data_IF_402732009596
#
_entry.id   IF_402732009596
#
_cell.length_a   1.000
_cell.length_b   1.000
_cell.length_c   1.000
_cell.angle_alpha   90.00
_cell.angle_beta   90.00
_cell.angle_gamma   90.00
#
_symmetry.space_group_name_H-M   'P 1'
#
loop_
_entity.id
_entity.type
_entity.pdbx_description
1 polymer ?
#
# COMPACT_ATOMS: atom_id res chain seq x y z
N UNK A 1 40.29 6.89 56.72
CA UNK A 1 39.73 5.66 56.19
C UNK A 1 38.32 6.21 56.56
N UNK A 2 37.29 6.62 55.82
CA UNK A 2 36.05 7.62 56.44
C UNK A 2 35.01 6.77 55.10
N UNK A 3 34.85 5.92 55.01
CA UNK A 3 33.36 5.03 53.73
C UNK A 3 32.28 6.22 53.99
N UNK A 4 31.44 6.95 52.84
CA UNK A 4 30.84 7.39 53.04
C UNK A 4 29.33 6.83 52.78
N UNK A 5 28.32 7.18 53.47
CA UNK A 5 26.89 6.26 53.62
C UNK A 5 26.34 6.71 51.74
N UNK A 6 26.59 6.13 51.02
CA UNK A 6 25.82 6.49 49.86
C UNK A 6 25.24 5.53 49.31
N UNK A 7 24.62 4.16 49.96
CA UNK A 7 24.67 2.81 49.57
C UNK A 7 22.67 2.51 49.19
N UNK A 8 22.21 3.56 50.03
CA UNK A 8 21.12 3.41 50.26
C UNK A 8 19.92 3.36 49.09
N UNK A 9 20.11 5.08 48.26
CA UNK A 9 19.17 5.06 47.12
C UNK A 9 19.74 4.70 45.62
N UNK A 10 21.06 3.75 45.59
CA UNK A 10 21.20 2.77 44.38
C UNK A 10 20.80 1.87 44.79
N UNK A 11 20.88 0.98 45.89
CA UNK A 11 19.73 -0.33 46.10
C UNK A 11 18.83 -0.22 46.16
N UNK A 12 17.52 0.99 46.66
CA UNK A 12 16.28 1.33 46.07
C UNK A 12 15.79 1.52 44.62
N UNK A 13 17.00 1.89 44.21
CA UNK A 13 16.62 2.01 42.56
C UNK A 13 16.50 0.57 41.82
N UNK A 14 18.23 -0.23 42.24
CA UNK A 14 17.95 -1.44 41.33
C UNK A 14 16.76 -2.56 41.81
N UNK A 15 16.34 -2.36 42.94
CA UNK A 15 15.45 -3.20 43.68
C UNK A 15 13.92 -2.69 42.94
N UNK A 16 13.75 -1.78 42.61
CA UNK A 16 12.52 -0.70 41.72
C UNK A 16 12.57 -1.57 40.34
N UNK A 17 13.94 -1.19 40.00
CA UNK A 17 13.73 -2.21 38.40
C UNK A 17 14.07 -3.55 38.43
N UNK A 18 14.31 -4.22 39.04
CA UNK A 18 13.83 -5.70 39.58
C UNK A 18 12.27 -5.82 39.52
N UNK A 19 11.71 -5.16 40.53
CA UNK A 19 10.44 -5.08 40.27
C UNK A 19 9.64 -5.03 39.95
N UNK A 20 9.90 -3.98 38.54
CA UNK A 20 8.95 -3.55 37.45
C UNK A 20 8.82 -3.73 36.29
N UNK A 21 10.37 -4.65 36.09
CA UNK A 21 10.14 -4.76 34.53
C UNK A 21 9.74 -6.29 34.18
N UNK A 22 9.50 -6.53 32.90
CA UNK A 22 9.57 -7.87 33.01
C UNK A 22 10.20 -8.72 32.62
N UNK A 23 10.08 -9.92 32.45
CA UNK A 23 11.31 -10.89 32.68
C UNK A 23 12.07 -10.73 31.64
N UNK A 24 11.77 -11.05 30.62
CA UNK A 24 12.55 -10.52 29.46
C UNK A 24 13.48 -9.38 29.10
N UNK A 25 13.07 -8.34 30.50
CA UNK A 25 13.50 -6.90 30.08
C UNK A 25 14.47 -7.55 31.60
N UNK A 26 14.18 -7.84 32.40
CA UNK A 26 15.32 -8.29 32.84
C UNK A 26 16.63 -9.25 33.27
N UNK A 27 16.32 -10.20 31.98
CA UNK A 27 16.83 -10.97 31.82
C UNK A 27 18.27 -9.96 30.79
N UNK A 28 17.70 -8.73 30.58
CA UNK A 28 18.78 -7.76 29.79
C UNK A 28 19.85 -7.38 30.66
N UNK A 29 19.09 -6.99 31.86
CA UNK A 29 20.46 -6.29 33.12
C UNK A 29 20.87 -7.25 33.75
N UNK A 30 20.68 -8.65 33.59
CA UNK A 30 21.51 -9.19 34.63
C UNK A 30 23.26 -9.28 34.38
N UNK A 31 23.98 -8.94 35.13
CA UNK A 31 25.40 -8.50 35.23
C UNK A 31 25.82 -6.91 35.73
N UNK A 32 24.68 -5.86 35.57
CA UNK A 32 24.47 -4.70 35.88
C UNK A 32 24.77 -4.82 37.23
N UNK A 33 26.07 -3.53 38.41
CA UNK A 33 26.22 -4.02 39.27
C UNK A 33 25.43 -2.38 39.76
N UNK A 34 25.29 -1.54 39.35
CA UNK A 34 24.97 0.04 39.70
C UNK A 34 23.58 0.18 38.89
N UNK A 35 22.89 1.21 39.37
CA UNK A 35 21.67 2.05 38.62
C UNK A 35 21.47 2.56 37.35
N UNK A 36 22.81 3.28 37.34
CA UNK A 36 23.26 3.80 36.31
C UNK A 36 23.55 2.78 35.32
N UNK A 37 23.95 1.83 35.45
CA UNK A 37 24.56 0.86 34.17
C UNK A 37 22.99 0.30 33.51
N UNK A 38 22.25 -0.32 34.00
CA UNK A 38 21.09 -0.85 34.38
C UNK A 38 20.25 -0.09 33.77
N UNK A 39 20.04 1.27 34.03
CA UNK A 39 19.47 2.66 33.14
C UNK A 39 19.82 3.10 31.88
N UNK A 40 21.32 3.47 31.36
CA UNK A 40 21.56 3.12 30.28
C UNK A 40 21.69 1.90 29.57
N UNK A 41 21.50 0.62 29.63
CA UNK A 41 21.24 -0.08 29.25
C UNK A 41 19.57 -0.65 28.59
N UNK A 42 18.76 -0.06 29.69
CA UNK A 42 17.26 0.06 29.22
C UNK A 42 17.18 1.01 28.04
N UNK A 43 17.81 2.22 28.61
CA UNK A 43 17.66 3.45 27.68
C UNK A 43 18.16 3.46 26.23
N UNK A 44 19.55 2.83 26.56
CA UNK A 44 19.91 2.66 24.35
C UNK A 44 19.12 1.10 24.09
N UNK A 45 18.78 0.17 24.65
CA UNK A 45 18.00 -0.43 23.99
C UNK A 45 16.85 -0.40 23.65
N UNK A 46 15.60 0.56 24.60
CA UNK A 46 14.63 0.99 24.51
C UNK A 46 14.26 2.22 23.30
N UNK A 47 15.73 2.80 23.20
CA UNK A 47 15.99 3.96 22.37
C UNK A 47 15.97 3.58 21.15
N UNK A 48 16.82 2.44 20.61
CA UNK A 48 17.06 1.33 19.53
C UNK A 48 16.12 0.98 19.29
N UNK A 49 14.86 0.21 20.28
CA UNK A 49 13.76 -0.40 19.77
C UNK A 49 12.91 0.62 19.46
N UNK A 50 12.31 1.59 19.99
CA UNK A 50 11.84 2.67 19.58
C UNK A 50 12.03 3.25 18.14
N UNK A 51 13.31 3.25 18.05
CA UNK A 51 13.98 4.18 16.27
C UNK A 51 13.61 2.78 15.37
N UNK A 52 13.75 1.70 15.74
CA UNK A 52 13.53 0.52 14.64
C UNK A 52 11.78 0.28 14.65
N UNK A 53 11.57 0.62 15.79
CA UNK A 53 9.71 0.46 15.37
C UNK A 53 9.09 1.59 14.24
N UNK A 54 10.00 2.88 14.87
CA UNK A 54 8.99 4.36 13.77
C UNK A 54 9.24 3.85 12.64
N UNK A 55 10.83 3.29 12.29
CA UNK A 55 10.92 3.16 10.83
C UNK A 55 10.66 2.11 10.18
N UNK A 56 10.08 1.11 10.77
CA UNK A 56 9.05 -0.23 10.42
C UNK A 56 7.74 0.56 10.32
N UNK A 57 7.48 1.23 10.97
CA UNK A 57 5.50 1.93 10.62
C UNK A 57 6.15 2.76 9.65
N UNK A 58 7.09 3.93 9.26
CA UNK A 58 7.48 4.28 8.04
C UNK A 58 7.24 3.70 7.13
N UNK A 59 8.21 2.87 7.19
CA UNK A 59 8.07 1.69 5.52
C UNK A 59 7.10 0.88 5.61
N UNK A 60 6.24 0.57 6.83
CA UNK A 60 4.48 -0.14 6.24
C UNK A 60 3.56 0.52 5.47
N UNK A 61 3.57 2.71 5.72
CA UNK A 61 3.05 3.44 5.40
C UNK A 61 3.01 3.56 4.14
N UNK A 62 3.93 3.83 3.63
CA UNK A 62 4.99 3.98 2.58
C UNK A 62 4.44 2.90 1.45
N UNK A 63 4.84 1.25 1.89
CA UNK A 63 4.39 0.30 1.23
C UNK A 63 3.06 -0.13 0.97
N UNK A 64 2.13 0.78 1.58
CA UNK A 64 0.89 0.02 1.29
C UNK A 64 0.41 0.42 -0.50
N UNK A 65 -0.30 -0.78 -1.06
CA UNK A 65 -0.42 -0.22 -1.99
C UNK A 65 -2.43 -0.86 -2.38
N UNK A 66 -2.91 0.08 -3.21
CA UNK A 66 -4.41 -0.40 -3.33
C UNK A 66 -4.27 -2.19 -3.69
N UNK A 67 -3.61 -2.40 -4.44
CA UNK A 67 -3.59 -3.84 -4.86
C UNK A 67 -5.11 -4.45 -5.67
N UNK A 68 -5.71 -5.57 -5.57
CA UNK A 68 -7.17 -5.81 -5.55
C UNK A 68 -8.23 -5.49 -4.51
N UNK A 69 -7.44 -4.64 -3.31
CA UNK A 69 -8.70 -3.88 -2.85
C UNK A 69 -9.47 -2.92 -3.20
N UNK A 70 -10.47 -2.78 -2.57
CA UNK A 70 -11.16 -1.36 -2.72
C UNK A 70 -10.11 -0.30 -2.77
N UNK A 71 -11.27 0.68 -3.17
CA UNK A 71 -10.59 2.54 -2.34
C UNK A 71 -10.79 2.67 -1.22
N UNK A 72 -11.94 2.01 -0.80
CA UNK A 72 -12.41 2.26 0.89
C UNK A 72 -11.35 1.39 1.50
N UNK A 73 -11.18 0.10 1.42
CA UNK A 73 -10.16 -0.47 2.29
C UNK A 73 -8.49 -0.23 1.94
N UNK A 74 -8.18 0.04 1.12
CA UNK A 74 -6.99 0.65 0.79
C UNK A 74 -6.57 1.84 1.58
N UNK A 75 -7.60 3.12 1.51
CA UNK A 75 -7.71 4.21 2.17
C UNK A 75 -7.49 4.18 3.76
N UNK A 76 -8.54 2.99 4.27
CA UNK A 76 -8.98 2.59 5.43
C UNK A 76 -7.49 2.19 6.04
N UNK A 77 -6.84 1.51 5.50
CA UNK A 77 -5.29 0.91 5.69
C UNK A 77 -4.86 1.97 5.58
N UNK A 78 -3.99 2.75 5.14
CA UNK A 78 -3.60 4.17 4.99
C UNK A 78 -3.76 5.17 6.25
N UNK A 79 -5.04 5.64 6.83
CA UNK A 79 -5.49 5.99 7.85
C UNK A 79 -5.01 5.22 9.05
N UNK A 80 -5.32 3.90 9.74
CA UNK A 80 -4.57 3.17 10.38
C UNK A 80 -3.11 3.21 10.43
N UNK A 81 -2.85 3.07 9.14
CA UNK A 81 -1.17 3.23 9.80
C UNK A 81 -0.71 4.62 10.26
N UNK A 82 -1.51 5.64 9.57
CA UNK A 82 -0.62 7.16 10.21
C UNK A 82 -1.30 7.58 11.81
N UNK A 83 -2.70 6.84 12.18
CA UNK A 83 -2.71 6.74 13.86
C UNK A 83 -1.65 6.02 14.29
N UNK A 84 -1.33 4.67 14.35
CA UNK A 84 0.42 4.19 14.71
C UNK A 84 1.25 5.19 14.58
N UNK A 85 1.63 6.15 13.39
CA UNK A 85 2.80 6.85 13.40
C UNK A 85 2.24 7.88 14.82
N UNK A 86 1.10 8.79 14.81
CA UNK A 86 0.85 9.37 15.23
C UNK A 86 1.19 8.64 16.76
N UNK A 87 0.64 7.79 17.34
CA UNK A 87 0.79 7.08 18.89
C UNK A 87 2.28 6.59 19.20
N UNK A 88 3.42 7.12 18.32
CA UNK A 88 4.68 7.12 18.19
C UNK A 88 5.52 8.40 18.00
N UNK A 89 4.35 9.63 18.29
CA UNK A 89 4.53 10.93 18.24
C UNK A 89 5.15 11.40 16.45
N UNK A 90 4.97 10.84 15.75
CA UNK A 90 4.76 11.07 14.66
C UNK A 90 4.15 11.41 13.81
N UNK A 91 3.95 12.95 13.74
CA UNK A 91 2.77 13.39 12.47
C UNK A 91 3.30 13.19 11.31
N UNK A 92 2.43 12.60 10.30
CA UNK A 92 2.08 12.94 8.60
C UNK A 92 0.66 13.84 8.73
N UNK A 93 1.26 14.81 7.73
CA UNK A 93 0.64 16.05 7.16
C UNK A 93 -0.46 15.42 6.34
N UNK A 94 -1.59 15.98 5.73
CA UNK A 94 -2.45 15.81 4.50
C UNK A 94 -1.71 15.23 3.45
N UNK A 95 -0.49 16.55 2.73
CA UNK A 95 -0.20 16.47 1.68
C UNK A 95 0.95 15.70 1.84
N UNK A 96 1.78 15.04 2.49
CA UNK A 96 2.53 13.90 2.45
C UNK A 96 1.58 12.74 2.35
N UNK A 97 0.55 12.13 3.44
CA UNK A 97 -0.49 11.70 3.26
C UNK A 97 -1.40 11.19 1.52
N UNK A 98 -1.61 12.10 1.29
CA UNK A 98 -2.16 12.34 0.04
C UNK A 98 -0.60 11.68 -1.53
N UNK A 99 0.72 12.35 -0.84
CA UNK A 99 1.18 11.77 -2.02
C UNK A 99 1.43 10.53 -1.82
N UNK A 100 1.58 9.91 -0.55
CA UNK A 100 1.52 8.18 -0.29
C UNK A 100 0.37 7.65 -1.25
N UNK A 101 -0.86 8.22 -0.61
CA UNK A 101 -2.24 7.78 -1.29
C UNK A 101 -2.28 7.45 -2.92
N UNK A 102 -1.67 8.44 -3.58
CA UNK A 102 -1.81 8.52 -4.99
C UNK A 102 -0.66 7.90 -5.35
N UNK A 103 0.62 7.02 -4.66
CA UNK A 103 1.46 6.54 -5.09
C UNK A 103 1.46 4.92 -5.23
N UNK A 104 0.29 5.06 -4.08
CA UNK A 104 -0.01 3.25 -3.84
C UNK A 104 -1.13 2.76 -4.79
N UNK A 105 -1.61 3.72 -5.71
CA UNK A 105 -2.66 3.32 -6.51
C UNK A 105 -2.13 2.22 -7.72
N UNK A 106 -2.96 1.58 -8.37
CA UNK A 106 -3.01 0.73 -9.48
C UNK A 106 -2.65 1.35 -11.04
N UNK A 107 -2.49 1.53 -12.09
CA UNK A 107 -2.27 1.85 -13.20
C UNK A 107 -3.13 2.43 -13.77
N UNK A 108 -4.66 1.44 -13.21
CA UNK A 108 -6.19 2.32 -14.11
C UNK A 108 -6.28 3.22 -13.23
N UNK A 109 -5.74 3.98 -12.47
CA UNK A 109 -5.51 4.93 -12.07
C UNK A 109 -4.73 6.31 -12.92
N UNK A 110 -4.18 5.94 -13.43
CA UNK A 110 -3.35 6.97 -14.24
C UNK A 110 -3.72 7.87 -14.07
N UNK A 111 -5.43 8.05 -15.19
CA UNK A 111 -5.55 9.88 -15.31
C UNK A 111 -5.93 10.17 -14.35
N UNK A 112 -6.67 9.79 -13.20
CA UNK A 112 -7.24 10.41 -12.13
C UNK A 112 -5.22 11.00 -11.41
N UNK A 113 -4.54 10.28 -11.37
CA UNK A 113 -3.01 10.93 -11.18
C UNK A 113 -2.78 11.94 -11.34
N UNK A 114 -2.64 12.20 -13.03
CA UNK A 114 -2.14 13.36 -13.23
C UNK A 114 -3.34 14.57 -13.36
N UNK A 115 -4.89 14.33 -12.93
CA UNK A 115 -5.72 15.26 -12.60
C UNK A 115 -5.26 15.82 -11.22
N UNK A 116 -5.28 14.99 -10.65
CA UNK A 116 -4.98 15.74 -9.02
C UNK A 116 -3.65 16.22 -9.16
N UNK A 117 -2.95 15.94 -9.97
CA UNK A 117 -1.29 16.40 -9.98
C UNK A 117 -1.56 18.01 -10.67
N UNK A 118 -2.09 17.89 -11.48
CA UNK A 118 -2.36 19.20 -12.39
C UNK A 118 -3.41 20.21 -11.61
N UNK A 119 -3.70 19.86 -10.39
CA UNK A 119 -4.87 20.71 -9.61
C UNK A 119 -4.10 21.57 -8.34
N UNK A 120 -4.85 22.63 -8.59
CA UNK A 120 -3.79 23.87 -8.17
C UNK A 120 -4.10 23.76 -6.88
N UNK A 121 -4.91 23.34 -6.14
CA UNK A 121 -5.67 23.42 -4.71
C UNK A 121 -5.38 22.24 -3.54
N UNK A 122 -4.37 23.22 -2.63
CA UNK A 122 -5.28 22.01 -1.55
C UNK A 122 -5.54 20.89 -1.01
N UNK A 123 -5.62 19.73 -1.29
CA UNK A 123 -6.49 18.41 -0.85
C UNK A 123 -6.64 18.06 0.78
N UNK A 124 -7.79 17.87 1.10
CA UNK A 124 -7.35 17.18 2.39
C UNK A 124 -7.81 15.51 2.33
N UNK A 125 -6.93 14.65 3.04
CA UNK A 125 -7.19 13.37 2.93
C UNK A 125 -8.41 12.88 2.26
N UNK A 126 -9.60 13.68 2.98
CA UNK A 126 -11.39 13.12 2.87
C UNK A 126 -11.92 13.82 1.55
N UNK A 127 -11.24 15.15 0.97
CA UNK A 127 -10.88 14.92 -0.39
C UNK A 127 -11.02 13.88 -1.28
N UNK A 128 -9.92 14.03 -0.59
CA UNK A 128 -9.08 12.47 -2.02
C UNK A 128 -9.40 11.84 -2.13
N UNK A 129 -10.43 10.65 -0.41
CA UNK A 129 -11.48 9.44 -0.47
C UNK A 129 -12.62 9.79 -1.89
N UNK A 130 -13.04 10.62 -1.06
CA UNK A 130 -14.24 10.89 -1.95
C UNK A 130 -14.39 10.83 -3.75
N UNK A 131 -12.83 11.81 -3.94
CA UNK A 131 -12.79 11.74 -5.67
C UNK A 131 -11.81 10.42 -6.12
N UNK A 132 -11.59 9.52 -5.22
CA UNK A 132 -11.03 8.12 -5.26
C UNK A 132 -12.16 7.10 -5.66
N UNK A 133 -13.41 7.14 -4.85
CA UNK A 133 -14.40 6.16 -4.73
C UNK A 133 -15.32 6.82 -6.04
N UNK A 134 -15.63 8.27 -6.55
CA UNK A 134 -15.99 8.39 -7.85
C UNK A 134 -15.49 7.86 -8.75
N UNK A 135 -14.10 7.66 -8.61
CA UNK A 135 -13.13 7.34 -10.15
C UNK A 135 -12.94 5.79 -9.88
N UNK A 136 -13.29 5.22 -8.63
CA UNK A 136 -13.12 3.26 -8.88
C UNK A 136 -14.70 3.60 -9.66
N UNK A 137 -15.58 3.75 -9.53
CA UNK A 137 -17.15 3.61 -9.70
C UNK A 137 -17.15 3.63 -11.28
N UNK A 138 -16.49 5.18 -12.09
CA UNK A 138 -16.33 5.30 -12.98
C UNK A 138 -15.35 4.30 -14.14
N UNK A 139 -14.25 3.71 -13.50
CA UNK A 139 -13.69 2.80 -14.06
C UNK A 139 -14.15 1.41 -14.06
N UNK A 140 -14.75 0.96 -13.03
CA UNK A 140 -16.10 -0.55 -13.32
C UNK A 140 -16.62 -0.03 -14.44
N UNK A 141 -17.51 0.92 -14.71
CA UNK A 141 -18.79 1.25 -15.76
C UNK A 141 -18.04 1.09 -17.03
N UNK A 142 -16.52 1.51 -17.15
CA UNK A 142 -15.69 1.34 -18.13
C UNK A 142 -15.22 -0.03 -18.97
N UNK A 143 -15.26 -0.96 -17.55
CA UNK A 143 -14.48 -2.42 -17.93
C UNK A 143 -15.62 -2.81 -17.96
N UNK A 144 -16.53 -3.16 -17.92
CA UNK A 144 -18.26 -3.47 -18.48
C UNK A 144 -18.62 -3.56 -20.23
N UNK A 145 -18.26 -1.92 -20.23
CA UNK A 145 -18.41 -1.46 -21.57
C UNK A 145 -17.77 -2.33 -22.61
N UNK A 146 -16.86 -2.64 -22.04
CA UNK A 146 -15.31 -2.91 -23.35
C UNK A 146 -15.36 -4.61 -22.89
N UNK A 147 -16.12 -4.99 -22.13
CA UNK A 147 -16.43 -6.66 -22.22
C UNK A 147 -17.68 -6.60 -22.73
N UNK A 148 -18.53 -6.08 -22.98
CA UNK A 148 -19.80 -6.18 -23.80
C UNK A 148 -19.34 -6.10 -25.06
N UNK A 149 -18.80 -5.05 -25.39
CA UNK A 149 -18.09 -4.86 -26.58
C UNK A 149 -17.18 -6.14 -27.55
N UNK A 150 -16.28 -6.68 -26.65
CA UNK A 150 -15.76 -8.14 -26.90
C UNK A 150 -16.57 -9.28 -27.56
N UNK A 151 -17.40 -9.26 -26.27
CA UNK A 151 -18.59 -10.33 -26.50
C UNK A 151 -19.44 -10.10 -28.05
N UNK A 152 -19.85 -8.99 -27.98
CA UNK A 152 -20.02 -8.85 -29.15
C UNK A 152 -19.43 -9.15 -30.77
N UNK A 153 -18.37 -8.70 -30.86
CA UNK A 153 -17.42 -8.63 -31.80
C UNK A 153 -16.65 -9.96 -32.23
N UNK A 154 -16.85 -11.04 -31.23
CA UNK A 154 -16.24 -12.61 -31.29
C UNK A 154 -17.81 -13.27 -32.11
N UNK A 155 -19.23 -13.04 -31.98
CA UNK A 155 -19.97 -13.05 -32.46
C UNK A 155 -20.59 -13.42 -33.95
N UNK A 156 -19.65 -12.03 -34.84
CA UNK A 156 -19.71 -11.64 -35.80
C UNK A 156 -18.80 -12.58 -36.62
N UNK A 157 -19.00 -13.62 -36.62
CA UNK A 157 -18.35 -14.60 -38.11
C UNK A 157 -19.50 -14.63 -38.89
N UNK A 158 -18.96 -14.11 -40.15
CA UNK A 158 -19.50 -13.96 -41.74
C UNK A 158 -19.82 -15.31 -42.34
N UNK A 159 -21.03 -15.44 -42.48
CA UNK A 159 -21.60 -16.70 -43.37
C UNK A 159 -20.74 -16.95 -44.41
N UNK A 160 -20.13 -18.20 -44.18
CA UNK A 160 -19.44 -18.77 -44.99
C UNK A 160 -19.87 -18.97 -46.65
N UNK A 161 -19.70 -17.70 -47.29
CA UNK A 161 -19.74 -17.36 -48.87
C UNK A 161 -19.21 -18.27 -49.72
N UNK A 162 -19.79 -19.77 -49.81
CA UNK A 162 -19.10 -20.55 -50.98
C UNK A 162 -20.26 -21.35 -52.07
N UNK A 163 -21.22 -20.32 -52.76
CA UNK A 163 -21.71 -20.92 -53.93
C UNK A 163 -21.88 -19.95 -54.88
N UNK A 164 -20.72 -19.81 -55.53
CA UNK A 164 -20.33 -19.34 -56.89
C UNK A 164 -19.44 -19.39 -57.75
N UNK A 165 -20.16 -21.12 -58.71
CA UNK A 165 -19.29 -21.31 -60.13
C UNK A 165 -20.56 -21.93 -60.89
N UNK A 166 -20.73 -21.02 -61.73
CA UNK A 166 -21.35 -20.90 -63.02
C UNK A 166 -20.88 -22.08 -63.88
N UNK A 167 -22.02 -23.18 -64.62
CA UNK A 167 -21.81 -24.15 -65.13
C UNK A 167 -22.25 -23.13 -66.52
N UNK A 168 -21.39 -22.78 -67.05
CA UNK A 168 -21.31 -22.35 -68.64
C UNK A 168 -21.08 -23.41 -69.86
N UNK A 169 -21.78 -22.97 -70.63
CA UNK A 169 -21.82 -23.77 -71.86
C UNK A 169 -20.71 -23.60 -72.85
N UNK A 170 -20.41 -24.35 -73.08
CA UNK A 170 -19.09 -24.39 -74.58
C UNK A 170 -19.63 -25.33 -75.75
N UNK A 171 -20.37 -25.29 -76.27
CA UNK A 171 -21.13 -25.50 -77.69
C UNK A 171 -20.04 -25.29 -79.01
N UNK A 172 -19.34 -26.16 -79.07
CA UNK A 172 -18.12 -25.68 -80.77
C UNK A 172 -18.44 -26.79 -81.60
N UNK A 173 -19.50 -27.05 -82.51
CA UNK A 173 -19.17 -27.95 -83.44
C UNK A 173 -18.02 -27.19 -84.83
N UNK A 174 -17.73 -28.18 -85.53
CA UNK A 174 -17.13 -27.87 -87.23
C UNK A 174 -15.79 -27.87 -87.32
N UNK A 175 -15.35 -28.13 -88.44
CA UNK A 175 -14.08 -28.16 -89.01
C UNK A 175 -12.87 -29.51 -88.68
N UNK A 176 -12.45 -29.93 -89.33
CA UNK A 176 -12.44 -30.24 -90.71
C UNK A 176 -10.95 -30.78 -91.65
N UNK A 177 -10.95 -31.55 -92.36
CA UNK A 177 -9.93 -32.53 -93.36
C UNK A 177 -9.29 -33.02 -92.71
N UNK A 178 -8.57 -33.99 -93.02
CA UNK A 178 -7.03 -35.07 -93.14
C UNK A 178 -6.89 -36.06 -92.88
#
# INVERSE_FOLDING_TARGET
MASTPSSCPEKALLIFFNSTLSPATLALIVGCNSAQAVWKLLENRFSSVSRSHIMSLKGEIHNIKKGTDSVDVYLQRIKVARDKLMAVGILVDDEELLHIALKGLSKDFNSFRTTIHTRSAQLTFDELNNLLIVEEESLTESVEIKDAFALTVTNSRPPNANQFRERDKGNNSQGGRG
#
